data_IF_603666743451
#
_entry.id   IF_603666743451
#
_cell.length_a   1.000
_cell.length_b   1.000
_cell.length_c   1.000
_cell.angle_alpha   90.00
_cell.angle_beta   90.00
_cell.angle_gamma   90.00
#
_symmetry.space_group_name_H-M   'P 1'
#
loop_
_entity.id
_entity.type
_entity.pdbx_description
1 polymer ?
#
# COMPACT_ATOMS: atom_id res chain seq x y z
N UNK A 1 -9.46 -47.24 68.51
CA UNK A 1 -8.69 -47.19 67.16
C UNK A 1 -9.75 -46.40 66.61
N UNK A 2 -9.40 -44.77 66.67
CA UNK A 2 -9.59 -43.85 65.73
C UNK A 2 -8.68 -43.50 64.74
N UNK A 3 -8.61 -43.81 63.17
CA UNK A 3 -7.99 -43.73 62.41
C UNK A 3 -8.76 -41.98 61.59
N UNK A 4 -8.06 -40.92 61.90
CA UNK A 4 -8.94 -39.77 61.60
C UNK A 4 -9.59 -39.96 59.95
N UNK A 5 -10.07 -39.43 59.29
CA UNK A 5 -10.75 -39.34 57.98
C UNK A 5 -9.75 -38.29 57.52
N UNK A 6 -8.75 -38.14 56.90
CA UNK A 6 -7.46 -37.39 56.23
C UNK A 6 -8.63 -36.16 55.67
N UNK A 7 -8.29 -35.14 56.68
CA UNK A 7 -8.98 -33.29 56.56
C UNK A 7 -8.91 -33.47 54.96
N UNK A 8 -9.82 -32.84 54.47
CA UNK A 8 -9.87 -32.56 53.20
C UNK A 8 -9.28 -30.77 53.06
N UNK A 9 -8.56 -30.90 54.06
CA UNK A 9 -8.28 -29.13 53.72
C UNK A 9 -6.82 -29.05 53.05
N UNK A 10 -6.32 -29.97 52.88
CA UNK A 10 -5.11 -30.42 52.17
C UNK A 10 -4.79 -30.49 50.45
N UNK A 11 -6.25 -30.93 50.09
CA UNK A 11 -7.03 -30.79 48.83
C UNK A 11 -6.99 -29.78 47.95
N UNK A 12 -7.17 -28.74 48.91
CA UNK A 12 -7.03 -27.19 48.43
C UNK A 12 -5.90 -26.22 48.48
N UNK A 13 -4.87 -26.94 49.23
CA UNK A 13 -3.69 -26.02 49.36
C UNK A 13 -3.14 -26.71 47.80
N UNK A 14 -3.29 -27.63 46.90
CA UNK A 14 -2.67 -28.28 46.28
C UNK A 14 -2.95 -27.89 45.04
N UNK A 15 -4.71 -27.08 45.15
CA UNK A 15 -5.20 -26.77 43.66
C UNK A 15 -4.75 -25.52 43.84
N UNK A 16 -4.62 -24.72 44.59
CA UNK A 16 -4.01 -22.99 44.89
C UNK A 16 -2.92 -22.95 43.97
N UNK A 17 -1.83 -23.65 44.30
CA UNK A 17 -0.36 -24.22 43.82
C UNK A 17 -0.34 -24.19 41.92
N UNK A 18 -1.60 -24.43 41.47
CA UNK A 18 -1.75 -24.86 39.87
C UNK A 18 -2.15 -22.86 39.24
N UNK A 19 -2.57 -22.19 39.93
CA UNK A 19 -2.67 -20.89 39.77
C UNK A 19 -1.52 -19.84 39.04
N UNK A 20 -1.40 -20.25 37.59
CA UNK A 20 -1.03 -19.18 36.56
C UNK A 20 0.29 -18.26 36.32
N UNK A 21 1.21 -19.62 36.00
CA UNK A 21 2.21 -18.57 35.44
C UNK A 21 2.33 -18.44 34.26
N UNK A 22 1.82 -17.79 33.51
CA UNK A 22 2.26 -17.18 32.13
C UNK A 22 2.50 -16.15 32.43
N UNK A 23 4.24 -16.09 32.29
CA UNK A 23 4.35 -15.04 31.60
C UNK A 23 4.55 -15.05 30.35
N UNK A 24 3.65 -14.11 29.92
CA UNK A 24 3.77 -13.51 28.63
C UNK A 24 4.73 -12.78 28.46
N UNK A 25 5.98 -12.94 27.38
CA UNK A 25 6.75 -12.64 26.61
C UNK A 25 6.14 -11.50 25.92
N UNK A 26 5.77 -10.07 26.04
CA UNK A 26 5.65 -9.16 25.25
C UNK A 26 6.57 -8.58 24.66
N UNK A 27 7.06 -9.23 23.29
CA UNK A 27 8.24 -8.91 22.61
C UNK A 27 7.98 -7.57 21.95
N UNK A 28 7.47 -6.38 22.32
CA UNK A 28 7.24 -4.78 22.05
C UNK A 28 8.37 -4.82 20.84
N UNK A 29 7.65 -5.61 19.82
CA UNK A 29 8.23 -5.08 18.50
C UNK A 29 8.66 -3.45 18.16
N UNK A 30 9.55 -2.82 18.53
CA UNK A 30 9.62 -1.18 17.45
C UNK A 30 9.35 -1.66 16.03
N UNK A 31 8.40 -0.50 15.84
CA UNK A 31 8.23 -1.17 14.29
C UNK A 31 9.65 -0.37 13.73
N UNK A 32 10.33 -1.06 12.36
CA UNK A 32 11.25 -0.53 11.97
C UNK A 32 10.58 0.67 10.73
N UNK A 33 11.18 2.06 11.21
CA UNK A 33 10.40 3.10 10.12
C UNK A 33 10.91 2.66 8.92
N UNK A 34 9.31 2.66 8.46
CA UNK A 34 9.23 2.53 6.46
C UNK A 34 9.59 3.16 5.57
N UNK A 35 10.42 2.56 4.68
CA UNK A 35 11.04 2.72 3.63
C UNK A 35 10.14 3.80 2.91
N UNK A 36 11.35 4.91 2.26
CA UNK A 36 10.06 5.84 1.43
C UNK A 36 9.57 5.29 0.79
N UNK A 37 9.82 3.39 -0.03
CA UNK A 37 9.16 3.03 -1.06
C UNK A 37 7.43 2.54 -0.50
N UNK A 38 7.60 2.23 0.92
CA UNK A 38 6.42 1.27 1.29
C UNK A 38 5.86 2.79 2.03
N UNK A 39 5.95 4.15 2.18
CA UNK A 39 5.38 4.79 2.76
C UNK A 39 4.47 5.36 1.34
N UNK A 40 5.22 5.80 0.33
CA UNK A 40 4.31 5.65 -0.81
C UNK A 40 3.55 4.42 -1.43
N UNK A 41 3.54 3.45 -1.04
CA UNK A 41 2.81 2.11 -1.06
C UNK A 41 1.64 2.70 0.09
N UNK A 42 1.68 2.90 1.21
CA UNK A 42 0.45 3.28 1.85
C UNK A 42 -0.30 4.17 1.48
N UNK A 43 0.42 5.36 0.47
CA UNK A 43 -0.41 6.57 0.02
C UNK A 43 -1.18 5.82 -1.03
N UNK A 44 -0.58 5.33 -1.99
CA UNK A 44 -1.18 4.47 -3.51
C UNK A 44 -2.15 4.23 -2.70
N UNK A 45 -2.12 2.87 -1.60
CA UNK A 45 -3.42 2.25 -1.33
C UNK A 45 -4.41 3.31 -0.66
N UNK A 46 -4.10 4.19 -0.11
CA UNK A 46 -5.36 5.08 0.65
C UNK A 46 -5.98 5.86 -0.07
N UNK A 47 -5.16 6.19 -1.91
CA UNK A 47 -6.09 6.61 -2.34
C UNK A 47 -6.89 5.26 -3.62
N UNK A 48 -6.20 4.39 -3.29
CA UNK A 48 -7.14 3.12 -3.69
C UNK A 48 -8.55 3.02 -2.67
N UNK A 49 -8.46 3.08 -1.78
CA UNK A 49 -9.39 2.72 -1.32
C UNK A 49 -10.37 3.87 -0.76
N UNK A 50 -10.22 4.98 -1.45
CA UNK A 50 -10.80 6.22 -0.90
C UNK A 50 -11.78 5.95 -2.51
N UNK A 51 -13.13 6.90 -2.21
CA UNK A 51 -14.11 7.44 -3.72
C UNK A 51 -13.93 8.29 -4.26
N UNK A 52 -13.70 7.93 -5.85
CA UNK A 52 -12.92 9.44 -6.84
C UNK A 52 -14.26 9.83 -6.74
N UNK A 53 -13.84 11.38 -7.40
CA UNK A 53 -12.03 11.54 -7.18
C UNK A 53 -11.36 11.64 -5.97
N UNK A 54 -10.40 11.11 -6.18
CA UNK A 54 -9.39 11.04 -4.89
C UNK A 54 -7.79 11.54 -5.75
N UNK A 55 -7.05 12.05 -5.56
CA UNK A 55 -5.56 12.48 -5.13
C UNK A 55 -4.92 12.79 -4.01
N UNK A 56 -3.49 12.12 -4.05
CA UNK A 56 -2.48 12.44 -3.19
C UNK A 56 -1.16 12.56 -3.75
N UNK A 57 -0.45 13.39 -3.09
CA UNK A 57 1.26 13.41 -3.49
C UNK A 57 1.91 13.06 -2.02
N UNK A 58 2.83 12.07 -2.63
CA UNK A 58 4.31 11.82 -1.62
C UNK A 58 6.06 12.16 -2.28
N UNK A 59 6.67 12.26 -0.85
CA UNK A 59 7.66 12.89 -1.54
C UNK A 59 8.31 12.12 -1.59
N UNK A 60 9.39 11.58 -2.81
CA UNK A 60 10.01 10.68 -2.97
C UNK A 60 11.68 10.94 -2.68
N UNK A 61 12.48 10.22 -2.56
CA UNK A 61 14.16 10.35 -2.70
C UNK A 61 14.79 9.36 -3.56
N UNK A 62 14.65 10.06 -4.90
CA UNK A 62 14.65 8.87 -5.81
C UNK A 62 15.55 9.49 -7.05
N UNK A 63 16.56 8.63 -7.56
CA UNK A 63 16.73 9.09 -9.23
C UNK A 63 15.81 9.07 -10.11
N UNK A 64 15.94 7.74 -9.62
CA UNK A 64 14.64 6.80 -10.57
C UNK A 64 13.83 6.44 -10.10
N UNK A 65 12.11 6.68 -10.86
CA UNK A 65 11.31 5.51 -10.56
C UNK A 65 10.82 4.81 -11.33
N UNK A 66 10.61 3.65 -10.81
CA UNK A 66 9.86 2.24 -11.72
C UNK A 66 8.24 1.75 -11.29
N UNK A 67 7.34 1.94 -11.73
CA UNK A 67 6.32 2.11 -11.50
C UNK A 67 5.64 0.78 -12.61
N UNK A 68 5.04 -0.38 -11.83
CA UNK A 68 4.73 -1.31 -12.31
C UNK A 68 2.96 -1.69 -12.43
N UNK A 69 1.73 -2.07 -12.29
CA UNK A 69 0.54 -2.15 -12.59
C UNK A 69 0.86 -2.77 -10.68
N UNK A 70 1.72 -3.68 -10.07
CA UNK A 70 1.27 -3.85 -8.61
C UNK A 70 2.82 -3.32 -7.69
N UNK A 71 3.65 -3.11 -8.23
CA UNK A 71 4.67 -2.63 -7.81
C UNK A 71 5.49 -1.03 -8.15
N UNK A 72 6.21 -0.64 -6.81
CA UNK A 72 7.09 0.62 -6.80
C UNK A 72 8.54 0.66 -6.81
N UNK A 73 9.09 0.27 -7.55
CA UNK A 73 10.34 0.49 -7.01
C UNK A 73 11.07 2.06 -7.50
N UNK A 74 11.74 2.37 -6.22
CA UNK A 74 12.59 3.88 -5.93
C UNK A 74 14.25 3.31 -6.11
N UNK A 75 14.82 3.77 -6.85
CA UNK A 75 16.21 3.88 -7.41
C UNK A 75 16.67 5.41 -7.40
N UNK A 76 17.69 5.28 -5.34
CA UNK A 76 18.19 6.42 -5.50
C UNK A 76 19.72 5.94 -5.42
N UNK A 77 20.34 6.77 -3.69
CA UNK A 77 21.27 5.81 -3.34
C UNK A 77 21.59 4.48 -3.10
N UNK A 78 20.16 3.71 -2.24
CA UNK A 78 19.27 2.48 -2.25
C UNK A 78 18.52 2.48 -3.34
N UNK A 79 18.64 1.12 -3.27
CA UNK A 79 17.30 0.42 -4.34
C UNK A 79 16.38 0.02 -3.46
N UNK A 80 14.71 0.55 -3.16
CA UNK A 80 13.65 0.30 -2.54
C UNK A 80 12.55 0.08 -3.00
N UNK A 81 11.94 -1.25 -2.71
CA UNK A 81 10.95 -1.94 -3.30
C UNK A 81 10.09 -1.98 -2.46
N UNK A 82 8.33 -1.16 -2.87
CA UNK A 82 7.16 -2.03 -2.09
C UNK A 82 6.27 -2.60 -2.96
N UNK A 83 5.17 -3.66 -2.76
CA UNK A 83 4.36 -4.35 -3.28
C UNK A 83 2.96 -3.29 -3.22
N UNK A 84 2.20 -3.31 -4.09
CA UNK A 84 0.79 -2.82 -3.60
C UNK A 84 -0.05 -3.45 -3.66
N UNK A 85 -0.82 -3.88 -2.35
CA UNK A 85 -1.43 -5.04 -2.10
C UNK A 85 -3.33 -4.97 -3.22
N UNK A 86 -3.24 -3.72 -3.22
CA UNK A 86 -4.42 -3.19 -3.65
C UNK A 86 -4.92 -2.28 -4.93
N UNK A 87 -4.83 -2.34 -5.92
CA UNK A 87 -5.30 -1.55 -6.80
C UNK A 87 -4.43 -1.28 -7.99
N UNK A 88 -5.50 -1.79 -9.21
CA UNK A 88 -4.36 -1.94 -10.67
C UNK A 88 -3.61 -0.94 -10.90
N UNK A 89 -2.56 0.03 -10.55
CA UNK A 89 -1.89 0.97 -11.45
C UNK A 89 -1.61 1.09 -12.19
N UNK A 90 -2.17 2.03 -13.24
CA UNK A 90 -1.57 2.36 -14.28
C UNK A 90 -0.37 3.45 -14.52
N UNK A 91 0.68 3.28 -14.98
CA UNK A 91 1.63 4.27 -14.89
C UNK A 91 1.15 5.66 -16.01
N UNK A 92 1.35 6.28 -15.46
CA UNK A 92 1.31 8.15 -16.75
C UNK A 92 2.27 8.63 -16.91
N UNK A 93 3.51 8.36 -18.00
CA UNK A 93 4.45 9.21 -18.53
C UNK A 93 4.66 10.27 -19.02
N UNK A 94 5.61 10.99 -18.27
CA UNK A 94 6.24 12.31 -19.19
C UNK A 94 5.54 11.99 -20.89
N UNK A 95 4.96 13.11 -21.43
CA UNK A 95 4.40 13.51 -22.54
C UNK A 95 2.83 12.56 -22.42
N UNK A 96 2.18 11.60 -21.66
CA UNK A 96 0.96 10.74 -22.08
C UNK A 96 -0.09 11.74 -21.89
N UNK A 97 -0.97 11.59 -22.37
CA UNK A 97 -2.53 11.97 -22.55
C UNK A 97 -2.81 11.19 -20.58
N UNK A 98 -2.42 10.39 -20.35
CA UNK A 98 -2.82 9.66 -18.85
C UNK A 98 -1.64 10.75 -17.61
N UNK A 99 -0.79 11.03 -18.13
CA UNK A 99 -0.37 12.08 -17.17
C UNK A 99 -1.49 13.51 -16.84
N UNK A 100 -1.62 14.14 -18.23
CA UNK A 100 -2.36 15.14 -17.93
C UNK A 100 -3.48 14.89 -17.11
N UNK A 101 -4.04 13.53 -17.23
CA UNK A 101 -5.22 13.25 -16.04
C UNK A 101 -4.88 13.12 -14.64
N UNK A 102 -3.44 12.38 -14.75
CA UNK A 102 -3.14 12.12 -13.17
C UNK A 102 -2.77 13.25 -12.44
N UNK A 103 -2.54 14.40 -13.56
CA UNK A 103 -2.27 15.82 -12.59
C UNK A 103 -3.20 17.07 -12.74
N UNK A 104 -4.49 16.35 -13.23
CA UNK A 104 -5.72 17.04 -12.93
C UNK A 104 -6.95 17.33 -13.94
N UNK A 105 -6.15 17.14 -15.39
CA UNK A 105 -7.45 17.01 -16.52
C UNK A 105 -8.53 16.33 -16.29
N UNK A 106 -9.80 16.31 -16.89
CA UNK A 106 -10.83 15.60 -17.03
C UNK A 106 -10.28 14.47 -18.23
N UNK A 107 -10.92 13.04 -17.80
CA UNK A 107 -10.41 12.24 -19.08
C UNK A 107 -11.21 12.74 -20.14
N UNK A 108 -12.43 13.11 -20.17
CA UNK A 108 -13.49 13.44 -21.50
C UNK A 108 -12.63 14.72 -22.07
N UNK A 109 -11.54 15.58 -21.30
CA UNK A 109 -11.21 16.51 -22.06
C UNK A 109 -9.82 16.27 -23.00
N UNK A 110 -9.56 14.85 -22.86
CA UNK A 110 -8.07 14.68 -23.13
C UNK A 110 -8.45 13.32 -23.68
N UNK A 111 -9.00 12.46 -23.71
CA UNK A 111 -9.61 11.24 -24.95
C UNK A 111 -11.05 11.30 -25.31
N UNK A 112 -10.79 10.83 -26.56
CA UNK A 112 -11.83 10.68 -27.66
C UNK A 112 -13.13 10.15 -27.31
N UNK A 113 -12.92 9.07 -26.01
CA UNK A 113 -13.97 8.42 -26.22
C UNK A 113 -13.14 7.78 -24.36
N UNK A 114 -14.31 6.87 -23.68
CA UNK A 114 -14.31 5.91 -22.73
C UNK A 114 -13.15 4.88 -23.01
N UNK A 115 -13.62 4.27 -23.83
CA UNK A 115 -12.83 3.44 -24.95
C UNK A 115 -11.16 3.18 -24.93
N UNK A 116 -11.80 4.86 -25.50
CA UNK A 116 -9.98 5.13 -25.86
C UNK A 116 -8.64 5.43 -24.60
N UNK A 117 -10.07 5.78 -23.13
CA UNK A 117 -9.41 6.12 -22.24
C UNK A 117 -8.49 4.61 -21.34
N UNK A 118 -9.80 3.75 -21.86
CA UNK A 118 -9.59 2.16 -21.37
C UNK A 118 -8.48 1.67 -21.69
N UNK A 119 -8.14 1.74 -23.16
CA UNK A 119 -6.88 1.08 -23.82
C UNK A 119 -5.95 1.90 -23.16
N UNK A 120 -5.46 2.67 -23.19
CA UNK A 120 -4.77 3.59 -22.78
C UNK A 120 -4.21 3.03 -21.31
N UNK A 121 -5.04 3.14 -20.27
CA UNK A 121 -5.08 2.14 -19.42
C UNK A 121 -4.48 1.00 -19.20
N UNK A 122 -5.11 0.30 -19.48
CA UNK A 122 -4.42 -1.05 -19.84
C UNK A 122 -3.22 -1.49 -20.87
N UNK A 123 -3.01 -0.51 -21.48
CA UNK A 123 -1.48 -0.17 -22.20
C UNK A 123 -0.37 -0.07 -21.38
N UNK A 124 -0.63 1.21 -20.64
CA UNK A 124 0.26 1.23 -19.06
C UNK A 124 -0.12 0.38 -17.99
N UNK A 125 -0.67 -0.16 -17.72
CA UNK A 125 -0.75 -1.80 -17.32
C UNK A 125 0.69 -2.81 -17.62
N UNK A 126 -0.02 -2.77 -19.00
CA UNK A 126 0.63 -3.78 -19.82
C UNK A 126 2.31 -3.80 -19.87
N UNK A 127 2.59 -2.39 -20.41
CA UNK A 127 3.85 -1.96 -20.26
C UNK A 127 4.56 -2.47 -18.99
N UNK A 128 5.57 -3.09 -19.11
CA UNK A 128 6.49 -3.79 -18.00
C UNK A 128 7.05 -2.68 -17.26
N UNK A 129 6.82 -2.29 -16.56
CA UNK A 129 7.61 -0.93 -15.47
C UNK A 129 7.96 -0.01 -15.99
N UNK A 130 7.85 1.43 -16.45
CA UNK A 130 8.22 2.31 -17.06
C UNK A 130 9.31 2.80 -15.92
N UNK A 131 10.32 2.95 -16.37
CA UNK A 131 11.47 3.69 -15.43
C UNK A 131 11.18 5.22 -16.06
N UNK A 132 11.26 6.02 -15.22
CA UNK A 132 11.52 7.66 -15.64
C UNK A 132 12.34 8.32 -14.11
N UNK A 133 13.43 9.18 -14.73
CA UNK A 133 13.60 10.34 -14.20
C UNK A 133 12.47 10.65 -13.01
N UNK A 134 12.95 10.42 -11.40
CA UNK A 134 11.86 10.83 -10.37
C UNK A 134 12.14 12.17 -10.61
N UNK A 135 11.04 13.19 -10.28
CA UNK A 135 10.98 14.51 -9.43
C UNK A 135 11.27 13.82 -7.92
N UNK A 136 10.69 15.07 -7.85
CA UNK A 136 11.27 15.29 -5.87
C UNK A 136 9.71 14.21 -5.45
N UNK A 137 8.43 14.20 -6.23
CA UNK A 137 7.22 13.65 -5.92
C UNK A 137 6.58 12.60 -6.58
N UNK A 138 6.03 11.75 -5.97
CA UNK A 138 4.84 10.94 -6.38
C UNK A 138 3.59 11.60 -6.55
N UNK A 139 3.01 11.51 -7.24
CA UNK A 139 1.54 11.71 -8.07
C UNK A 139 0.67 10.90 -8.09
N UNK A 140 -0.45 10.42 -7.41
CA UNK A 140 -1.42 9.54 -7.28
C UNK A 140 -2.63 9.90 -7.16
N UNK A 141 -3.28 9.55 -8.39
CA UNK A 141 -4.90 9.80 -8.95
C UNK A 141 -5.52 8.59 -9.19
N UNK A 142 -7.00 8.94 -8.41
CA UNK A 142 -7.77 7.75 -8.77
C UNK A 142 -9.23 8.81 -9.24
N UNK A 143 -9.25 8.35 -10.56
CA UNK A 143 -10.78 9.17 -11.54
C UNK A 143 -11.38 7.67 -12.09
N UNK A 144 -13.22 8.29 -12.03
CA UNK A 144 -14.29 7.27 -12.51
C UNK A 144 -14.56 7.79 -14.02
N UNK A 145 -15.03 6.89 -14.86
CA UNK A 145 -14.96 7.37 -16.11
C UNK A 145 -14.89 6.09 -17.27
N UNK A 146 -16.29 6.01 -17.73
CA UNK A 146 -16.79 4.94 -18.19
C UNK A 146 -17.42 3.91 -16.96
N UNK A 147 -18.06 4.55 -15.67
CA UNK A 147 -18.21 3.50 -15.09
C UNK A 147 -16.93 2.53 -14.24
N UNK A 148 -15.62 2.69 -14.50
CA UNK A 148 -14.04 1.94 -14.34
C UNK A 148 -13.63 2.72 -13.37
N UNK A 149 -13.63 2.67 -12.60
CA UNK A 149 -12.24 3.42 -11.16
C UNK A 149 -10.54 3.09 -11.58
N UNK A 150 -10.23 3.79 -12.07
CA UNK A 150 -8.30 3.66 -12.21
C UNK A 150 -7.51 4.69 -11.59
N UNK A 151 -6.33 3.75 -11.60
CA UNK A 151 -5.69 4.31 -10.20
C UNK A 151 -4.74 4.99 -11.49
N UNK A 152 -4.22 6.07 -11.44
CA UNK A 152 -2.53 6.82 -12.47
C UNK A 152 -1.75 7.01 -11.21
N UNK A 153 -0.72 7.07 -11.54
CA UNK A 153 0.52 6.88 -10.57
C UNK A 153 1.68 7.68 -11.76
N UNK A 154 2.15 8.80 -11.97
CA UNK A 154 3.31 9.36 -12.04
C UNK A 154 4.15 10.79 -11.00
N UNK A 155 5.69 10.72 -11.56
CA UNK A 155 6.69 11.53 -11.29
C UNK A 155 7.07 12.46 -12.02
#
# INVERSE_FOLDING_TARGET
>A
MLGPPIDAWYVWIGVSLVSLAVLGVAVVATPEPLSNAEAAAETIEQVDSSRPPATATHDIDAERVRIGEYRLVLEGEDTERATIDHGRMAAAPRGTDLRRVALGASPESVFASEWAFGEAVEAARSEQRIVEPAGDRLVVRKVSYGGSNVLLVTA
#
